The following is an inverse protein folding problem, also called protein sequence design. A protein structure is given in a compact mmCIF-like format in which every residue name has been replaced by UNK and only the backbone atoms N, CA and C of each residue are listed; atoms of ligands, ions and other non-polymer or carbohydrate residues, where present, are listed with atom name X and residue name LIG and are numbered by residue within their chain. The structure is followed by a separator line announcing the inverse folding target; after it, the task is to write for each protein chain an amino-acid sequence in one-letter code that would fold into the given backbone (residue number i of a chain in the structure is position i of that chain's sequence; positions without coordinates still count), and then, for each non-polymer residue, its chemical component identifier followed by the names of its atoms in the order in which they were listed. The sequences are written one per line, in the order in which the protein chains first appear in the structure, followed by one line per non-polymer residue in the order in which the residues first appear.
data_IF_126049254153
#
_entry.id   IF_126049254153
#
_cell.length_a   1.000
_cell.length_b   1.000
_cell.length_c   1.000
_cell.angle_alpha   90.00
_cell.angle_beta   90.00
_cell.angle_gamma   90.00
#
_symmetry.space_group_name_H-M   'P 1'
#
loop_
_entity.id
_entity.type
_entity.pdbx_description
1 polymer ?
#
# COMPACT_ATOMS: atom_id res chain seq x y z
N UNK A 1 -0.70 1.14 20.68
CA UNK A 1 -1.34 0.44 19.45
C UNK A 1 -0.01 1.17 18.61
N UNK A 2 0.54 0.59 19.15
CA UNK A 2 2.51 1.56 18.13
C UNK A 2 2.19 0.78 16.87
N UNK A 3 2.63 2.40 16.28
CA UNK A 3 2.53 2.08 15.15
C UNK A 3 4.08 1.39 14.63
N UNK A 4 3.83 -0.05 13.93
CA UNK A 4 4.54 -0.55 13.31
C UNK A 4 5.45 0.65 11.74
N UNK A 5 6.36 0.24 11.71
CA UNK A 5 6.91 1.13 10.78
C UNK A 5 6.95 0.91 9.56
N UNK A 6 5.87 1.49 9.40
CA UNK A 6 5.25 1.70 7.76
C UNK A 6 5.67 2.81 6.65
N UNK A 7 6.96 3.32 7.41
CA UNK A 7 7.57 4.28 5.98
C UNK A 7 8.64 3.62 5.15
N UNK A 8 7.47 3.53 4.33
CA UNK A 8 8.37 3.89 3.03
C UNK A 8 9.73 3.60 2.56
N UNK A 9 9.53 2.23 2.04
CA UNK A 9 10.76 1.27 1.88
C UNK A 9 11.97 2.14 0.14
N UNK A 10 12.99 1.87 0.55
CA UNK A 10 13.86 1.84 -0.04
C UNK A 10 13.56 2.44 -1.63
N UNK A 11 12.21 1.59 -2.29
CA UNK A 11 12.48 2.24 -3.72
C UNK A 11 11.41 3.33 -3.69
N UNK A 12 10.78 3.79 -2.79
CA UNK A 12 10.64 5.20 -2.25
C UNK A 12 11.40 6.25 -2.56
N UNK A 13 12.84 6.04 -2.47
CA UNK A 13 13.92 7.39 -3.09
C UNK A 13 13.98 7.42 -4.21
N UNK A 14 13.74 6.19 -5.43
CA UNK A 14 13.76 6.20 -6.34
C UNK A 14 12.97 6.38 -7.65
N UNK A 15 11.50 6.21 -6.82
CA UNK A 15 10.30 5.99 -7.81
C UNK A 15 8.65 6.34 -6.85
N UNK A 16 7.96 7.00 -7.42
CA UNK A 16 7.08 7.57 -6.78
C UNK A 16 6.01 5.73 -6.48
N UNK A 17 6.00 5.68 -5.35
CA UNK A 17 5.49 4.67 -4.40
C UNK A 17 4.67 4.36 -3.21
N UNK A 18 3.87 3.37 -3.23
CA UNK A 18 2.80 3.20 -2.21
C UNK A 18 2.99 2.11 -0.98
N UNK A 19 2.65 1.73 0.07
CA UNK A 19 2.68 0.76 0.95
C UNK A 19 1.15 0.79 1.21
N UNK A 20 0.04 0.55 1.01
CA UNK A 20 -1.17 0.82 1.28
C UNK A 20 -1.35 -0.63 1.73
N UNK A 21 -2.43 -0.81 2.99
CA UNK A 21 -2.99 -1.92 3.83
C UNK A 21 -4.66 -1.94 3.99
N UNK A 22 -4.89 -2.94 4.13
CA UNK A 22 -5.97 -3.38 4.27
C UNK A 22 -6.30 -4.34 5.50
N UNK A 23 -7.51 -4.41 5.91
CA UNK A 23 -7.90 -5.41 7.82
C UNK A 23 -8.37 -6.37 6.66
N UNK A 24 -7.78 -7.76 8.16
CA UNK A 24 -8.27 -8.89 7.95
C UNK A 24 -8.81 -8.87 9.96
N UNK A 25 -10.07 -9.07 9.07
CA UNK A 25 -10.79 -9.46 10.60
C UNK A 25 -10.33 -10.45 11.80
N UNK A 26 -9.94 -10.77 12.62
CA UNK A 26 -9.23 -11.18 13.20
C UNK A 26 -10.10 -11.56 14.52
N UNK A 27 -9.39 -12.49 15.99
CA UNK A 27 -10.09 -12.96 16.95
C UNK A 27 -9.46 -11.53 17.67
N UNK A 28 -9.90 -11.71 19.16
CA UNK A 28 -9.32 -11.41 20.43
C UNK A 28 -7.75 -11.37 20.45
N UNK A 29 -6.90 -10.36 20.64
CA UNK A 29 -5.30 -10.43 20.23
C UNK A 29 -4.65 -11.19 19.02
N UNK A 30 -5.28 -11.31 18.60
CA UNK A 30 -4.63 -11.94 16.83
C UNK A 30 -3.71 -10.87 16.41
N UNK A 31 -3.08 -9.99 17.14
CA UNK A 31 -2.54 -8.69 15.90
C UNK A 31 -1.69 -9.60 14.85
N UNK A 32 -1.20 -8.61 13.76
CA UNK A 32 -0.05 -9.13 13.08
C UNK A 32 0.91 -9.90 13.95
N UNK A 33 1.46 -11.29 13.21
CA UNK A 33 2.54 -11.76 13.77
C UNK A 33 2.15 -13.16 14.64
N UNK A 34 0.85 -13.18 14.77
CA UNK A 34 0.42 -14.22 15.60
C UNK A 34 -0.77 -15.54 14.65
N UNK A 35 -0.49 -16.63 15.75
CA UNK A 35 -0.82 -17.65 15.53
C UNK A 35 -2.81 -17.45 14.49
N UNK A 36 -3.46 -16.72 15.40
CA UNK A 36 -4.31 -16.05 15.49
C UNK A 36 -4.84 -15.42 14.23
N UNK A 37 -4.12 -14.65 13.90
CA UNK A 37 -3.87 -13.61 12.91
C UNK A 37 -3.51 -14.83 11.64
N UNK A 38 -2.73 -15.94 11.66
CA UNK A 38 -2.42 -16.77 10.64
C UNK A 38 -4.06 -17.58 10.13
N UNK A 39 -4.41 -17.60 11.00
CA UNK A 39 -5.90 -18.67 11.12
C UNK A 39 -6.84 -17.72 10.46
N UNK A 40 -6.69 -16.52 10.46
CA UNK A 40 -7.64 -15.21 9.98
C UNK A 40 -7.56 -14.72 8.75
N UNK A 41 -6.02 -14.61 8.37
CA UNK A 41 -5.79 -14.84 7.11
C UNK A 41 -6.05 -15.52 6.44
N UNK A 42 -6.08 -16.80 6.56
CA UNK A 42 -6.24 -18.46 5.24
C UNK A 42 -7.70 -18.39 5.13
N UNK A 43 -8.67 -17.59 5.72
CA UNK A 43 -10.31 -17.41 5.53
C UNK A 43 -10.84 -16.66 4.09
N UNK A 44 -11.46 -17.26 3.67
CA UNK A 44 -11.96 -16.72 2.18
C UNK A 44 -12.62 -15.73 2.69
N UNK A 45 -13.02 -15.08 3.99
CA UNK A 45 -13.49 -13.57 3.78
C UNK A 45 -12.01 -12.35 3.98
N UNK A 46 -10.61 -13.08 4.25
CA UNK A 46 -9.58 -12.10 4.34
C UNK A 46 -8.95 -12.14 2.48
N UNK A 47 -9.44 -13.47 1.78
CA UNK A 47 -9.27 -13.67 0.44
C UNK A 47 -10.29 -12.53 -0.43
N UNK A 48 -11.29 -12.72 -0.56
CA UNK A 48 -12.34 -11.70 -0.98
C UNK A 48 -11.84 -10.22 -0.98
N UNK A 49 -11.03 -9.56 0.34
CA UNK A 49 -11.03 -8.18 0.43
C UNK A 49 -9.65 -8.09 -0.14
N UNK A 50 -8.42 -8.94 -0.32
CA UNK A 50 -7.31 -9.02 -0.80
C UNK A 50 -7.94 -9.02 -2.35
N UNK A 51 -8.38 -9.71 -2.89
CA UNK A 51 -8.78 -9.93 -4.20
C UNK A 51 -9.32 -7.91 -4.74
N UNK A 52 -10.36 -7.59 -3.66
CA UNK A 52 -10.76 -6.16 -3.57
C UNK A 52 -9.82 -5.24 -3.65
N UNK A 53 -8.63 -5.49 -3.27
CA UNK A 53 -7.81 -4.25 -2.73
C UNK A 53 -6.73 -4.52 -4.23
N UNK A 54 -6.38 -5.93 -4.49
CA UNK A 54 -5.82 -6.27 -5.66
C UNK A 54 -6.26 -5.51 -7.15
N UNK A 55 -7.91 -4.94 -7.21
CA UNK A 55 -8.39 -5.07 -8.66
C UNK A 55 -8.08 -3.44 -8.35
N UNK A 56 -8.46 -2.81 -7.23
CA UNK A 56 -8.25 -1.23 -7.08
C UNK A 56 -6.63 -0.71 -7.05
N UNK A 57 -5.63 -1.74 -6.90
CA UNK A 57 -4.44 -1.66 -7.13
C UNK A 57 -3.87 -1.83 -8.69
N UNK A 58 -4.63 -2.76 -9.61
CA UNK A 58 -4.82 -2.80 -11.07
C UNK A 58 -5.44 -1.39 -11.64
N UNK A 59 -6.27 -1.50 -11.19
CA UNK A 59 -6.86 -0.13 -11.74
C UNK A 59 -6.38 1.10 -10.95
N UNK A 60 -5.99 1.61 -10.43
CA UNK A 60 -4.64 2.50 -10.24
C UNK A 60 -3.08 2.66 -10.86
N UNK A 61 -2.27 1.27 -10.80
CA UNK A 61 -1.21 1.35 -12.19
C UNK A 61 -2.07 1.22 -13.44
N UNK A 62 -3.28 0.73 -14.22
CA UNK A 62 -3.87 1.16 -15.45
C UNK A 62 -4.06 2.22 -15.34
N UNK A 63 -4.41 3.40 -14.93
CA UNK A 63 -4.68 4.54 -14.72
C UNK A 63 -3.55 5.55 -14.68
N UNK A 64 -2.69 4.91 -14.59
CA UNK A 64 -1.30 5.69 -14.46
C UNK A 64 -0.73 5.44 -15.40
N UNK A 65 -1.30 4.21 -16.64
CA UNK A 65 -0.31 3.96 -18.01
C UNK A 65 -1.60 4.76 -19.04
N UNK A 66 -2.53 5.19 -18.62
CA UNK A 66 -3.76 5.34 -19.66
C UNK A 66 -3.78 6.73 -19.79
N UNK A 67 -3.80 7.56 -18.55
CA UNK A 67 -3.88 8.92 -18.57
C UNK A 67 -2.79 9.39 -17.94
N UNK A 68 -2.51 9.98 -18.83
CA UNK A 68 -1.18 11.22 -18.89
C UNK A 68 -1.33 12.24 -17.72
N UNK A 69 -2.18 12.54 -17.78
CA UNK A 69 -2.46 14.11 -16.51
C UNK A 69 -2.40 13.69 -15.37
N UNK A 70 -3.14 12.14 -14.80
CA UNK A 70 -2.49 11.58 -13.67
C UNK A 70 -1.25 10.86 -13.58
N UNK A 71 -0.66 10.40 -14.59
CA UNK A 71 0.91 9.68 -14.58
C UNK A 71 1.48 11.35 -14.33
N UNK A 72 1.32 12.33 -14.90
CA UNK A 72 1.95 13.66 -14.59
C UNK A 72 2.02 13.87 -12.70
N UNK A 73 0.75 14.34 -12.87
CA UNK A 73 0.27 14.71 -11.00
C UNK A 73 1.03 13.56 -9.98
N UNK A 74 1.50 12.66 -10.58
CA UNK A 74 2.15 11.57 -9.27
C UNK A 74 3.78 11.81 -9.50
N UNK A 75 4.04 12.05 -10.89
CA UNK A 75 5.78 12.38 -10.49
C UNK A 75 5.91 13.68 -10.28
N UNK A 76 5.02 14.48 -10.57
CA UNK A 76 5.19 16.12 -9.98
C UNK A 76 5.16 16.20 -8.29
N UNK A 77 4.77 14.99 -7.82
CA UNK A 77 3.97 14.97 -6.57
C UNK A 77 5.62 14.40 -5.56
N UNK A 78 5.94 13.42 -6.59
CA UNK A 78 7.01 12.19 -6.07
C UNK A 78 8.60 13.78 -6.10
N UNK A 79 8.59 14.88 -6.85
CA UNK A 79 9.17 15.48 -7.07
C UNK A 79 9.46 16.14 -6.34
N UNK A 80 8.35 16.94 -6.44
CA UNK A 80 8.18 17.36 -5.10
C UNK A 80 8.52 17.70 -3.62
N UNK A 81 7.81 16.29 -3.32
CA UNK A 81 8.31 15.50 -1.94
C UNK A 81 10.22 15.39 -1.79
N UNK A 82 10.51 14.98 -3.26
CA UNK A 82 12.03 14.47 -3.22
C UNK A 82 12.75 16.14 -2.83
N UNK A 83 12.34 16.63 -3.59
CA UNK A 83 13.11 18.19 -3.32
C UNK A 83 13.20 18.56 -1.70
N UNK A 84 11.76 18.80 -1.23
CA UNK A 84 11.52 18.99 0.16
C UNK A 84 12.94 17.89 0.90
N UNK A 85 12.90 16.55 0.75
CA UNK A 85 13.98 15.58 1.80
C UNK A 85 15.46 16.22 1.22
N UNK A 86 15.76 17.54 0.17
CA UNK A 86 17.58 17.19 -0.04
C UNK A 86 17.36 16.52 -0.97
N UNK A 87 16.93 15.66 -2.09
CA UNK A 87 17.36 14.34 -2.99
C UNK A 87 17.16 14.40 -3.90
N UNK A 88 16.82 15.58 -4.52
CA UNK A 88 16.69 16.13 -6.03
C UNK A 88 17.79 16.95 -6.41
#
# INVERSE_FOLDING_TARGET
MTLIDLLKGNVSYALPSIHPLFAIQTEPNGSNHTAQFAESARQPGAHAVALQVSKGLAAAGFRYLDDESFAKAVNDAFEDEMRVFGKA
#
